data_IF_584903978406
#
_entry.id   IF_584903978406
#
_cell.length_a   1.000
_cell.length_b   1.000
_cell.length_c   1.000
_cell.angle_alpha   90.00
_cell.angle_beta   90.00
_cell.angle_gamma   90.00
#
_symmetry.space_group_name_H-M   'P 1'
#
loop_
_entity.id
_entity.type
_entity.pdbx_description
1 polymer ?
#
# COMPACT_ATOMS: atom_id res chain seq x y z
N UNK A 1 -48.52 20.31 3.97
CA UNK A 1 -46.41 21.21 4.15
C UNK A 1 -46.08 21.26 5.42
N UNK A 2 -46.34 21.36 6.70
CA UNK A 2 -46.04 21.52 7.81
C UNK A 2 -45.47 20.06 8.41
N UNK A 3 -46.29 18.89 8.29
CA UNK A 3 -46.06 17.86 8.52
C UNK A 3 -44.82 17.36 8.20
N UNK A 4 -44.77 17.59 6.39
CA UNK A 4 -43.78 16.94 5.53
C UNK A 4 -42.53 18.17 6.02
N UNK A 5 -42.41 19.12 6.18
CA UNK A 5 -40.98 19.83 7.38
C UNK A 5 -40.96 19.32 8.26
N UNK A 6 -41.26 18.95 9.41
CA UNK A 6 -41.41 18.61 10.37
C UNK A 6 -40.37 17.23 10.30
N UNK A 7 -41.29 15.95 9.10
CA UNK A 7 -40.74 14.95 9.19
C UNK A 7 -39.01 15.27 8.56
N UNK A 8 -38.98 15.78 7.71
CA UNK A 8 -37.75 15.92 6.83
C UNK A 8 -36.76 16.32 8.41
N UNK A 9 -37.27 17.31 8.91
CA UNK A 9 -36.75 18.30 10.01
C UNK A 9 -35.62 16.60 11.18
N UNK A 10 -36.92 15.80 11.58
CA UNK A 10 -36.24 14.73 12.13
C UNK A 10 -35.76 13.91 11.69
N UNK A 11 -35.92 13.84 10.35
CA UNK A 11 -34.89 13.07 9.29
C UNK A 11 -33.69 12.87 9.92
N UNK A 12 -33.24 14.39 9.21
CA UNK A 12 -31.88 15.05 9.23
C UNK A 12 -31.62 15.12 11.16
N UNK A 13 -32.38 14.90 11.43
CA UNK A 13 -31.46 14.84 13.11
C UNK A 13 -31.49 13.92 13.44
N UNK A 14 -31.50 12.93 13.12
CA UNK A 14 -31.83 11.52 13.54
C UNK A 14 -30.89 10.97 12.29
N UNK A 15 -30.19 11.09 11.51
CA UNK A 15 -29.03 11.10 10.73
C UNK A 15 -28.08 11.49 11.17
N UNK A 16 -27.99 12.83 11.56
CA UNK A 16 -27.06 13.70 12.51
C UNK A 16 -26.40 12.88 13.53
N UNK A 17 -27.71 12.67 13.96
CA UNK A 17 -27.24 11.89 15.36
C UNK A 17 -26.16 10.62 15.55
N UNK A 18 -26.75 9.78 14.54
CA UNK A 18 -26.54 8.70 13.72
C UNK A 18 -24.99 8.38 13.47
N UNK A 19 -24.71 9.50 12.95
CA UNK A 19 -23.76 9.74 12.20
C UNK A 19 -22.23 10.51 12.82
N UNK A 20 -22.88 11.13 14.13
CA UNK A 20 -22.56 11.20 15.05
C UNK A 20 -21.77 10.78 15.86
N UNK A 21 -22.90 9.98 16.69
CA UNK A 21 -22.57 8.39 17.60
C UNK A 21 -21.50 7.23 16.82
N UNK A 22 -21.54 7.14 15.50
CA UNK A 22 -20.62 6.22 14.73
C UNK A 22 -19.21 7.16 14.55
N UNK A 23 -19.37 8.23 14.26
CA UNK A 23 -17.83 9.17 14.57
C UNK A 23 -17.36 8.99 15.68
N UNK A 24 -18.22 9.43 16.96
CA UNK A 24 -17.17 9.32 18.16
C UNK A 24 -16.92 7.51 18.67
N UNK A 25 -17.56 7.20 18.09
CA UNK A 25 -17.22 5.51 18.44
C UNK A 25 -15.78 5.07 17.79
N UNK A 26 -15.80 5.70 16.17
CA UNK A 26 -14.76 5.17 15.56
C UNK A 26 -13.85 5.69 15.64
N UNK A 27 -13.85 7.04 16.21
CA UNK A 27 -12.66 7.61 16.84
C UNK A 27 -11.46 6.82 18.17
N UNK A 28 -11.82 5.89 19.17
CA UNK A 28 -11.25 5.30 20.16
C UNK A 28 -11.10 3.60 19.01
N UNK A 29 -11.23 3.96 18.20
CA UNK A 29 -10.40 2.91 17.15
C UNK A 29 -9.18 2.80 17.17
N UNK A 30 -8.33 1.44 16.82
CA UNK A 30 -6.76 1.86 16.55
C UNK A 30 -7.10 1.45 14.86
N UNK A 31 -6.60 2.55 14.04
CA UNK A 31 -6.21 2.22 13.01
C UNK A 31 -4.84 1.42 12.40
N UNK A 32 -5.25 0.08 11.88
CA UNK A 32 -4.06 -1.00 11.77
C UNK A 32 -3.82 -1.50 10.49
N UNK A 33 -2.58 -1.22 10.39
CA UNK A 33 -2.44 -1.93 8.86
C UNK A 33 -3.60 -3.55 8.39
N UNK A 34 -3.83 -3.96 7.45
CA UNK A 34 -4.23 -4.49 7.53
C UNK A 34 -3.70 -5.78 6.72
N UNK A 35 -2.54 -5.23 5.89
CA UNK A 35 -1.86 -5.84 4.94
C UNK A 35 -1.22 -7.59 5.45
N UNK A 36 -1.07 -8.01 6.86
CA UNK A 36 -0.37 -8.73 7.62
C UNK A 36 -1.71 -9.62 8.01
N UNK A 37 -2.90 -8.74 7.97
CA UNK A 37 -4.47 -9.55 8.12
C UNK A 37 -4.66 -10.46 7.30
N UNK A 38 -4.42 -10.03 5.88
CA UNK A 38 -5.55 -10.50 5.00
C UNK A 38 -4.69 -11.14 3.86
N UNK A 39 -3.10 -10.61 3.72
CA UNK A 39 -2.18 -11.70 3.13
C UNK A 39 -1.03 -12.19 3.62
N UNK A 40 -1.01 -12.21 5.03
CA UNK A 40 0.25 -12.93 5.78
C UNK A 40 0.93 -12.23 5.59
N UNK A 41 2.70 -12.20 6.51
CA UNK A 41 3.31 -11.88 6.49
C UNK A 41 4.41 -11.90 4.90
N UNK A 42 4.45 -10.59 4.39
CA UNK A 42 5.17 -10.88 3.45
C UNK A 42 6.86 -10.82 3.61
N UNK A 43 7.24 -11.79 2.78
CA UNK A 43 8.81 -12.41 2.71
C UNK A 43 9.59 -11.14 1.83
N UNK A 44 9.87 -9.90 2.65
CA UNK A 44 10.57 -9.12 2.17
C UNK A 44 11.74 -9.37 1.90
N UNK A 45 12.29 -9.30 0.74
CA UNK A 45 13.69 -9.46 -0.03
C UNK A 45 14.27 -8.35 -0.82
N UNK A 46 15.75 -8.30 0.11
CA UNK A 46 16.77 -7.26 -0.37
C UNK A 46 17.87 -7.49 -1.57
N UNK A 47 17.57 -6.40 -2.16
CA UNK A 47 18.52 -6.50 -3.42
C UNK A 47 19.77 -5.67 -3.33
N UNK A 48 20.61 -5.49 -3.71
CA UNK A 48 22.02 -4.45 -3.36
C UNK A 48 22.80 -4.01 -5.05
N UNK A 49 22.78 -3.49 -5.99
CA UNK A 49 23.49 -2.90 -7.11
C UNK A 49 24.36 -1.70 -6.54
N UNK A 50 25.40 -1.88 -7.33
CA UNK A 50 26.48 -0.61 -7.31
C UNK A 50 26.52 -0.02 -8.00
N UNK A 51 26.13 1.32 -8.27
CA UNK A 51 26.03 2.78 -8.86
C UNK A 51 27.79 3.45 -9.44
N UNK A 52 28.60 2.81 -8.76
CA UNK A 52 29.85 3.62 -8.64
C UNK A 52 30.28 3.99 -10.24
N UNK A 53 30.31 3.08 -11.11
CA UNK A 53 31.05 2.73 -12.73
C UNK A 53 29.62 3.05 -13.40
N UNK A 54 28.19 2.66 -13.16
CA UNK A 54 27.49 2.76 -14.18
C UNK A 54 25.75 3.13 -13.54
N UNK A 55 25.41 3.68 -14.25
CA UNK A 55 24.09 4.05 -13.85
C UNK A 55 22.66 2.85 -13.57
N UNK A 56 21.73 2.54 -12.81
CA UNK A 56 21.14 1.63 -12.59
C UNK A 56 19.75 2.19 -13.31
N UNK A 57 18.73 1.31 -14.08
CA UNK A 57 17.52 1.48 -14.39
C UNK A 57 16.58 0.44 -13.79
N UNK A 58 15.86 1.16 -13.27
CA UNK A 58 14.60 0.30 -12.20
C UNK A 58 13.20 0.29 -13.47
N UNK A 59 12.55 -0.53 -13.87
CA UNK A 59 11.94 -0.65 -14.64
C UNK A 59 10.37 -1.49 -13.85
N UNK A 60 9.24 -0.99 -13.49
CA UNK A 60 8.15 -1.15 -13.03
C UNK A 60 7.08 -1.80 -14.57
N UNK A 61 7.31 -2.94 -14.98
CA UNK A 61 6.65 -3.85 -15.88
C UNK A 61 5.17 -4.12 -16.12
N UNK A 62 4.69 -3.88 -16.60
CA UNK A 62 3.20 -4.05 -16.93
C UNK A 62 2.11 -3.87 -15.22
N UNK A 63 2.82 -2.39 -14.69
CA UNK A 63 2.00 -2.26 -13.24
C UNK A 63 1.46 -0.84 -13.28
N UNK A 64 -0.07 -0.98 -13.01
CA UNK A 64 -0.75 0.19 -12.90
C UNK A 64 -0.98 -0.18 -11.27
N UNK A 65 -0.47 -0.52 -10.16
CA UNK A 65 -0.50 -0.65 -8.98
C UNK A 65 0.60 -0.93 -8.14
N UNK A 66 1.90 -1.13 -8.63
CA UNK A 66 2.70 -1.31 -7.93
C UNK A 66 3.54 0.30 -7.77
N UNK A 67 3.69 0.81 -6.56
CA UNK A 67 4.34 2.02 -6.62
C UNK A 67 6.05 1.38 -5.89
N UNK A 68 6.43 3.01 -5.88
CA UNK A 68 7.67 2.65 -4.90
C UNK A 68 8.13 4.02 -4.02
N UNK A 69 8.55 3.68 -3.06
CA UNK A 69 9.33 4.70 -1.85
C UNK A 69 10.35 4.83 -2.13
N UNK A 70 11.16 6.08 -1.77
CA UNK A 70 12.68 6.47 -1.61
C UNK A 70 12.90 6.54 -0.16
N UNK A 71 13.66 5.46 0.17
CA UNK A 71 14.66 6.13 1.35
C UNK A 71 16.02 6.41 1.25
N UNK A 72 16.56 7.64 2.10
CA UNK A 72 17.66 7.88 1.89
C UNK A 72 18.74 7.09 2.95
N UNK A 73 19.96 6.81 2.61
CA UNK A 73 20.90 6.28 3.27
C UNK A 73 22.25 6.64 2.94
N UNK A 74 22.62 7.46 3.61
CA UNK A 74 24.17 8.28 3.21
C UNK A 74 25.30 7.36 3.44
N UNK A 75 25.27 6.17 4.53
CA UNK A 75 25.90 5.10 4.34
C UNK A 75 26.07 4.31 3.35
N UNK A 76 25.43 3.84 2.44
CA UNK A 76 25.23 3.30 1.06
C UNK A 76 26.45 4.10 0.23
N UNK A 77 26.32 5.36 0.03
CA UNK A 77 27.93 5.73 -0.73
C UNK A 77 27.25 5.32 -2.25
N UNK A 78 27.84 4.59 -2.98
CA UNK A 78 27.52 3.89 -4.41
C UNK A 78 26.92 3.15 -4.46
N UNK A 79 26.27 2.57 -3.85
CA UNK A 79 25.60 1.07 -3.55
C UNK A 79 23.91 1.96 -3.28
N UNK A 80 22.85 0.86 -4.00
CA UNK A 80 21.50 1.26 -4.20
C UNK A 80 21.05 -0.33 -4.07
N UNK A 81 20.54 0.42 -3.00
CA UNK A 81 19.84 -1.13 -2.48
C UNK A 81 17.78 -1.45 -2.32
N UNK A 82 17.35 -2.15 -3.35
CA UNK A 82 15.71 -2.37 -3.43
C UNK A 82 15.27 -3.65 -2.51
N UNK A 83 14.11 -3.11 -1.84
CA UNK A 83 13.47 -3.83 -1.07
C UNK A 83 12.39 -3.93 -1.44
N UNK A 84 11.49 -5.46 -1.61
CA UNK A 84 10.73 -5.86 -2.36
C UNK A 84 9.78 -6.86 -1.82
N UNK A 85 8.42 -7.20 -1.64
CA UNK A 85 7.71 -8.40 -1.34
C UNK A 85 7.92 -8.85 -2.58
N UNK A 86 8.62 -10.18 -1.66
CA UNK A 86 9.31 -11.75 -3.01
C UNK A 86 7.89 -12.12 -3.17
N UNK A 87 6.93 -12.19 -2.88
CA UNK A 87 5.54 -13.03 -2.62
C UNK A 87 4.75 -12.71 -3.63
N UNK A 88 4.69 -10.84 -3.81
CA UNK A 88 3.50 -10.12 -5.24
C UNK A 88 4.85 -9.47 -5.80
N UNK A 89 5.83 -9.53 -5.96
CA UNK A 89 7.05 -8.94 -6.88
C UNK A 89 7.56 -9.94 -7.10
N UNK A 90 8.05 -9.95 -8.54
CA UNK A 90 9.38 -10.94 -9.34
C UNK A 90 9.91 -10.00 -9.32
N UNK A 91 11.23 -9.51 -9.22
CA UNK A 91 12.65 -9.27 -9.70
C UNK A 91 13.18 -9.99 -10.54
N UNK A 92 13.45 -9.48 -11.88
CA UNK A 92 14.68 -10.06 -12.21
C UNK A 92 15.83 -8.80 -12.79
N UNK A 93 17.09 -9.13 -13.26
CA UNK A 93 17.91 -8.19 -13.83
C UNK A 93 18.57 -8.96 -15.51
N UNK A 94 18.44 -7.68 -15.89
CA UNK A 94 19.60 -7.84 -17.24
C UNK A 94 20.55 -6.60 -17.41
N UNK A 95 21.60 -7.18 -17.20
CA UNK A 95 22.87 -6.30 -17.22
C UNK A 95 22.41 -4.97 -16.04
N UNK A 96 22.20 -4.16 -16.72
CA UNK A 96 22.11 -2.57 -15.72
C UNK A 96 20.81 -2.56 -15.42
N UNK A 97 19.77 -3.06 -16.12
CA UNK A 97 18.23 -3.37 -15.87
C UNK A 97 17.75 -4.28 -14.72
N UNK A 98 16.75 -3.51 -14.16
CA UNK A 98 16.26 -4.37 -12.77
C UNK A 98 14.46 -3.86 -13.22
N UNK A 99 13.87 -5.60 -13.69
CA UNK A 99 12.38 -5.51 -13.91
C UNK A 99 11.79 -5.93 -12.70
N UNK A 100 10.93 -4.70 -12.35
CA UNK A 100 10.41 -5.41 -11.14
C UNK A 100 8.81 -5.71 -11.94
N UNK A 101 7.79 -6.85 -11.86
CA UNK A 101 6.51 -7.44 -12.36
C UNK A 101 5.67 -7.87 -11.25
N UNK A 102 4.73 -7.42 -11.29
CA UNK A 102 3.54 -7.84 -10.27
C UNK A 102 3.51 -9.54 -10.43
N UNK A 103 3.33 -10.28 -9.69
CA UNK A 103 2.93 -12.12 -9.64
C UNK A 103 1.82 -12.07 -9.95
N UNK A 104 0.80 -10.99 -9.41
CA UNK A 104 -0.51 -11.63 -9.05
C UNK A 104 -1.25 -10.31 -10.03
N UNK A 105 -1.86 -10.27 -10.77
CA UNK A 105 -3.19 -9.75 -11.42
C UNK A 105 -4.19 -9.84 -10.49
N UNK A 106 -4.43 -9.42 -9.54
CA UNK A 106 -5.62 -9.25 -8.82
C UNK A 106 -6.87 -9.33 -9.16
N UNK A 107 -7.65 -10.73 -10.04
CA UNK A 107 -8.47 -10.39 -10.47
C UNK A 107 -9.54 -10.93 -9.03
N UNK A 108 -9.99 -9.59 -8.80
CA UNK A 108 -11.35 -9.55 -7.83
C UNK A 108 -12.24 -10.23 -7.75
N UNK A 109 -12.14 -11.33 -7.15
CA UNK A 109 -13.41 -12.65 -6.82
C UNK A 109 -14.33 -11.68 -6.14
N UNK A 110 -15.60 -12.03 -6.16
CA UNK A 110 -16.53 -11.62 -5.36
C UNK A 110 -16.46 -12.26 -3.81
N UNK A 111 -15.18 -13.13 -3.55
CA UNK A 111 -15.06 -13.72 -2.25
C UNK A 111 -13.92 -12.70 -1.48
N UNK A 112 -13.49 -11.61 -2.43
CA UNK A 112 -12.82 -10.85 -1.57
C UNK A 112 -13.56 -9.31 -0.72
N UNK A 113 -14.75 -9.20 -1.66
CA UNK A 113 -15.76 -8.43 -1.25
C UNK A 113 -16.18 -9.02 0.28
N UNK A 114 -16.19 -10.02 0.49
CA UNK A 114 -16.52 -11.06 1.54
C UNK A 114 -15.70 -10.96 2.84
N UNK A 115 -14.65 -11.40 2.28
CA UNK A 115 -13.31 -11.35 3.35
C UNK A 115 -12.95 -9.79 3.50
N UNK A 116 -13.10 -9.13 2.82
CA UNK A 116 -12.86 -7.53 3.25
C UNK A 116 -14.24 -7.21 4.34
N UNK A 117 -15.59 -8.03 3.82
CA UNK A 117 -16.37 -7.59 4.99
C UNK A 117 -16.35 -8.36 6.56
N UNK A 118 -15.90 -9.26 6.20
CA UNK A 118 -15.20 -10.56 7.34
C UNK A 118 -14.33 -9.62 7.95
N UNK A 119 -12.97 -9.09 8.00
CA UNK A 119 -12.20 -8.27 8.28
C UNK A 119 -12.57 -7.07 8.98
N UNK A 120 -13.39 -6.40 8.30
CA UNK A 120 -13.62 -5.01 8.72
C UNK A 120 -14.67 -5.74 10.41
N UNK A 121 -15.80 -6.65 10.62
CA UNK A 121 -16.61 -6.75 11.18
C UNK A 121 -15.67 -7.72 12.19
N UNK A 122 -14.47 -8.22 12.26
CA UNK A 122 -13.68 -8.75 12.91
C UNK A 122 -12.89 -7.75 13.67
N UNK A 123 -12.45 -6.39 13.09
CA UNK A 123 -11.73 -5.32 13.69
C UNK A 123 -13.09 -4.70 14.39
N UNK A 124 -14.05 -4.65 14.36
CA UNK A 124 -15.41 -3.77 14.94
C UNK A 124 -15.06 -4.34 16.25
N UNK A 125 -14.90 -6.07 16.51
CA UNK A 125 -14.68 -6.75 17.92
C UNK A 125 -13.38 -6.34 18.79
N UNK A 126 -12.43 -6.33 17.69
CA UNK A 126 -11.30 -5.79 18.27
C UNK A 126 -10.85 -4.07 18.44
N UNK A 127 -12.10 -3.03 18.05
CA UNK A 127 -11.57 -2.07 18.30
C UNK A 127 -10.35 -1.48 17.37
N UNK A 128 -10.47 -1.99 16.35
CA UNK A 128 -9.68 -2.02 15.20
C UNK A 128 -9.84 -1.51 13.83
N UNK A 129 -9.80 -0.46 13.45
CA UNK A 129 -10.03 -0.52 11.08
C UNK A 129 -8.96 -0.86 10.76
N UNK A 130 -9.33 -1.94 10.34
CA UNK A 130 -8.01 -1.97 9.17
C UNK A 130 -8.03 -1.40 7.90
N UNK A 131 -6.90 -0.49 7.28
CA UNK A 131 -6.95 0.08 6.37
C UNK A 131 -5.79 -0.60 5.16
N UNK A 132 -6.68 -1.19 4.35
CA UNK A 132 -5.59 -2.11 3.47
C UNK A 132 -5.60 -1.24 2.19
N UNK A 133 -3.58 -0.37 2.15
CA UNK A 133 -3.38 0.24 1.40
C UNK A 133 -3.05 -0.50 0.34
N UNK A 134 -3.56 -1.14 -0.97
CA UNK A 134 -3.32 -1.64 -1.70
C UNK A 134 -1.69 -1.78 -2.75
N UNK A 135 -1.53 -0.59 -2.55
CA UNK A 135 -0.28 -0.75 -3.16
C UNK A 135 0.75 -1.55 -2.51
N UNK A 136 1.93 -2.01 -3.47
CA UNK A 136 2.94 -2.71 -3.15
C UNK A 136 3.33 -2.11 -3.66
N UNK A 137 4.76 -2.28 -1.96
CA UNK A 137 5.47 -1.08 -2.17
C UNK A 137 7.11 -1.45 -2.20
N UNK A 138 7.72 -1.21 -3.53
CA UNK A 138 9.17 -1.53 -3.66
C UNK A 138 9.73 -0.26 -3.24
N UNK A 139 10.88 -0.55 -1.83
CA UNK A 139 11.41 0.66 -1.56
C UNK A 139 12.85 0.66 -1.92
N UNK A 140 13.54 1.73 -2.72
CA UNK A 140 14.73 2.05 -3.17
C UNK A 140 15.18 2.96 -2.29
N UNK A 141 16.27 2.08 -1.70
CA UNK A 141 17.49 3.02 -0.42
C UNK A 141 19.20 2.98 -1.17
N UNK A 142 19.16 4.66 -1.13
CA UNK A 142 20.05 5.02 -1.38
C UNK A 142 20.72 6.28 -0.61
N UNK A 143 21.92 6.55 -1.28
CA UNK A 143 22.55 8.42 -0.94
C UNK A 143 21.76 8.57 -1.76
N UNK A 144 22.18 10.20 -1.39
CA UNK A 144 21.57 11.37 -2.22
C UNK A 144 22.50 11.49 -3.65
N UNK A 145 23.98 11.31 -3.14
CA UNK A 145 24.47 11.07 -4.90
C UNK A 145 24.44 9.75 -5.58
N UNK A 146 24.00 8.73 -5.03
CA UNK A 146 23.49 7.28 -5.62
C UNK A 146 22.17 7.28 -6.20
N UNK A 147 21.17 8.02 -6.22
CA UNK A 147 20.36 8.59 -6.31
C UNK A 147 20.08 9.50 -7.64
N UNK A 148 21.03 9.95 -8.15
CA UNK A 148 21.33 10.85 -9.16
C UNK A 148 21.71 9.87 -10.65
N UNK A 149 21.73 8.22 -10.03
CA UNK A 149 22.33 7.40 -11.27
C UNK A 149 21.67 6.23 -11.16
N UNK A 150 20.21 6.31 -10.75
CA UNK A 150 19.19 6.01 -10.62
C UNK A 150 17.78 6.24 -11.52
N UNK A 151 17.64 5.78 -12.22
CA UNK A 151 16.70 5.72 -13.87
C UNK A 151 15.80 4.73 -12.93
N UNK A 152 13.91 5.38 -13.15
CA UNK A 152 13.10 4.76 -12.38
C UNK A 152 11.77 4.96 -13.35
N UNK A 153 11.67 3.61 -14.17
CA UNK A 153 11.00 4.19 -15.73
C UNK A 153 9.58 2.90 -15.18
N UNK A 154 8.43 3.31 -15.94
CA UNK A 154 6.94 2.72 -16.05
C UNK A 154 6.84 2.45 -17.18
N UNK A 155 6.56 0.66 -17.93
CA UNK A 155 6.39 0.78 -18.65
C UNK A 155 5.01 -0.03 -19.04
#
# INVERSE_FOLDING_TARGET
>A
MKKFLISLIVGITMMAIGTTMLVFEIKEFDFVDGRDAYYGSDIIKTQTFSVKDKDLNIVFDDDYYTSYDWKYDEDMKDEVRIEYSSTKIHMSVSGQNVYLQERYHNDHDINDGLNYLNTFLDGLKHRKVYTMEYNDRVVIVSSAKAKDRVHVEYQ
#
